data_IF_722175767847
#
_entry.id   IF_722175767847
#
_cell.length_a   1.000
_cell.length_b   1.000
_cell.length_c   1.000
_cell.angle_alpha   90.00
_cell.angle_beta   90.00
_cell.angle_gamma   90.00
#
_symmetry.space_group_name_H-M   'P 1'
#
loop_
_entity.id
_entity.type
_entity.pdbx_description
1 polymer ?
#
# COMPACT_ATOMS: atom_id res chain seq x y z
N UNK A 1 18.57 -0.11 -50.20
CA UNK A 1 17.27 -0.17 -50.61
C UNK A 1 16.32 -0.76 -49.51
N UNK A 2 16.48 -0.07 -48.53
CA UNK A 2 14.93 0.13 -48.15
C UNK A 2 14.43 -0.55 -47.18
N UNK A 3 13.59 0.51 -46.19
CA UNK A 3 13.29 1.52 -45.09
C UNK A 3 12.42 0.93 -43.79
N UNK A 4 12.88 1.86 -42.96
CA UNK A 4 12.17 1.98 -41.41
C UNK A 4 10.77 2.60 -42.03
N UNK A 5 9.60 1.99 -41.06
CA UNK A 5 8.71 2.59 -40.08
C UNK A 5 8.16 1.84 -39.58
N UNK A 6 7.32 2.06 -38.27
CA UNK A 6 6.84 1.46 -37.15
C UNK A 6 5.77 1.38 -37.15
N UNK A 7 5.01 0.84 -35.77
CA UNK A 7 3.92 1.17 -34.61
C UNK A 7 3.56 0.16 -33.52
N UNK A 8 2.79 -0.21 -32.22
CA UNK A 8 2.41 1.37 -31.67
C UNK A 8 1.35 1.00 -30.46
N UNK A 9 2.34 1.67 -29.32
CA UNK A 9 1.26 1.30 -28.57
C UNK A 9 -0.30 1.19 -28.21
N UNK A 10 -1.31 -0.15 -27.81
CA UNK A 10 -2.84 0.43 -26.87
C UNK A 10 -3.15 -0.90 -26.87
N UNK A 11 -3.28 -1.82 -25.99
CA UNK A 11 -4.52 -2.38 -25.82
C UNK A 11 -3.52 -3.37 -24.44
N UNK A 12 -3.95 -3.51 -22.93
CA UNK A 12 -5.11 -4.34 -22.58
C UNK A 12 -5.84 -3.43 -21.19
N UNK A 13 -7.27 -3.17 -21.74
CA UNK A 13 -8.14 -3.34 -21.25
C UNK A 13 -8.94 -4.97 -21.39
N UNK A 14 -9.33 -5.02 -20.05
CA UNK A 14 -10.56 -6.20 -20.17
C UNK A 14 -9.40 -7.36 -19.70
N UNK A 15 -10.08 -8.48 -18.82
CA UNK A 15 -11.47 -7.94 -17.57
C UNK A 15 -11.08 -8.52 -16.13
N UNK A 16 -12.23 -7.90 -15.38
CA UNK A 16 -13.19 -8.91 -14.73
C UNK A 16 -14.23 -7.72 -14.22
N UNK A 17 -15.18 -7.26 -14.48
CA UNK A 17 -16.43 -6.26 -13.92
C UNK A 17 -17.89 -7.13 -14.31
N UNK A 18 -17.88 -7.88 -12.87
CA UNK A 18 -19.37 -8.72 -12.64
C UNK A 18 -19.78 -9.63 -11.57
N UNK A 19 -19.90 -9.38 -10.80
CA UNK A 19 -20.63 -10.04 -9.67
C UNK A 19 -20.87 -8.97 -8.24
N UNK A 20 -22.30 -9.32 -8.13
CA UNK A 20 -22.74 -8.60 -6.65
C UNK A 20 -23.55 -7.33 -6.75
N UNK A 21 -24.57 -6.86 -7.75
CA UNK A 21 -25.89 -6.67 -6.78
C UNK A 21 -26.81 -7.20 -6.80
N UNK A 22 -27.43 -6.36 -5.51
CA UNK A 22 -28.42 -6.80 -4.41
C UNK A 22 -28.42 -8.02 -3.87
N UNK A 23 -28.32 -7.58 -2.50
CA UNK A 23 -29.16 -7.81 -1.84
C UNK A 23 -29.50 -6.74 -0.86
N UNK A 24 -30.07 -6.06 -0.53
CA UNK A 24 -30.41 -5.20 0.88
C UNK A 24 -32.20 -5.42 0.81
N UNK A 25 -31.96 -5.20 1.96
CA UNK A 25 -33.73 -4.78 2.90
C UNK A 25 -33.64 -5.70 4.21
N UNK A 26 -32.98 -5.10 5.13
CA UNK A 26 -33.78 -5.24 6.54
C UNK A 26 -33.26 -3.81 7.35
N UNK A 27 -34.26 -2.84 7.25
CA UNK A 27 -34.33 -1.88 8.34
C UNK A 27 -35.07 -1.77 9.26
N UNK A 28 -35.21 -1.10 10.19
CA UNK A 28 -35.79 -0.43 11.63
C UNK A 28 -36.65 -1.78 12.20
N UNK A 29 -36.94 -1.51 13.58
CA UNK A 29 -36.64 -0.52 14.69
C UNK A 29 -36.04 -0.98 15.80
N UNK A 30 -35.35 -0.22 16.94
CA UNK A 30 -36.53 0.82 18.08
C UNK A 30 -35.47 1.53 18.71
N UNK A 31 -35.83 3.16 18.53
CA UNK A 31 -35.36 3.96 19.17
C UNK A 31 -35.77 4.13 20.88
N UNK A 32 -35.63 4.91 21.61
CA UNK A 32 -35.53 5.74 23.31
C UNK A 32 -34.81 4.84 23.96
N UNK A 33 -33.68 5.20 24.65
CA UNK A 33 -33.65 6.50 25.53
C UNK A 33 -32.55 6.82 26.29
N UNK A 34 -32.29 8.44 26.10
CA UNK A 34 -31.10 9.46 26.40
C UNK A 34 -31.85 9.48 28.05
N UNK A 35 -31.49 10.00 29.18
CA UNK A 35 -29.89 10.66 29.26
C UNK A 35 -28.90 10.59 30.53
N UNK A 36 -27.69 11.49 30.34
CA UNK A 36 -26.76 11.83 31.82
C UNK A 36 -26.92 10.72 32.97
N UNK A 37 -25.59 10.86 34.18
CA UNK A 37 -25.08 11.22 34.24
C UNK A 37 -23.63 10.61 34.81
N UNK A 38 -22.58 11.23 35.06
CA UNK A 38 -20.73 11.08 35.30
C UNK A 38 -20.56 10.88 36.44
N UNK A 39 -20.30 9.33 37.04
CA UNK A 39 -19.82 9.43 38.14
C UNK A 39 -18.03 9.62 38.43
N UNK A 40 -17.81 10.36 39.28
CA UNK A 40 -16.17 10.78 39.44
C UNK A 40 -15.36 9.47 39.60
N UNK A 41 -14.23 9.58 39.21
CA UNK A 41 -13.07 9.23 39.96
C UNK A 41 -11.94 10.11 40.08
N UNK A 42 -11.12 10.37 40.99
CA UNK A 42 -10.69 11.33 41.38
C UNK A 42 -9.36 12.10 40.74
N UNK A 43 -9.26 12.83 40.87
CA UNK A 43 -7.78 13.81 40.77
C UNK A 43 -6.63 13.73 41.08
N UNK A 44 -5.47 13.43 40.49
CA UNK A 44 -4.03 13.14 41.50
C UNK A 44 -3.17 13.95 40.41
N UNK A 45 -3.12 15.59 41.12
CA UNK A 45 -2.56 16.21 40.49
C UNK A 45 -0.71 15.86 40.47
N UNK A 46 -0.04 16.12 39.53
CA UNK A 46 1.48 16.48 38.96
C UNK A 46 2.26 15.64 39.74
N UNK A 47 3.23 14.99 38.76
CA UNK A 47 5.02 15.15 38.73
C UNK A 47 5.23 14.74 37.29
N UNK A 48 6.43 14.40 36.68
CA UNK A 48 6.58 16.08 35.84
C UNK A 48 7.52 15.58 34.59
N UNK A 49 7.78 16.14 33.59
CA UNK A 49 8.84 16.05 32.42
C UNK A 49 9.23 14.94 32.04
N UNK A 50 8.39 14.33 30.68
CA UNK A 50 8.71 14.46 29.75
C UNK A 50 8.07 14.60 28.44
N UNK A 51 8.29 16.07 28.54
CA UNK A 51 7.21 16.65 26.89
C UNK A 51 8.42 15.90 25.40
N UNK A 52 7.64 14.87 24.88
CA UNK A 52 8.66 14.45 23.90
C UNK A 52 8.03 15.59 23.07
N UNK A 53 9.47 16.30 22.27
CA UNK A 53 9.09 17.28 21.25
C UNK A 53 8.97 16.70 20.15
N UNK A 54 7.71 16.48 19.93
CA UNK A 54 6.91 16.52 18.62
C UNK A 54 7.19 17.58 18.03
N UNK A 55 8.37 17.25 17.03
CA UNK A 55 8.66 18.47 16.12
C UNK A 55 7.07 18.64 15.53
N UNK A 56 7.05 19.47 15.20
CA UNK A 56 5.61 19.78 14.45
C UNK A 56 6.16 19.68 12.80
N UNK A 57 6.04 18.74 12.21
CA UNK A 57 6.07 18.77 10.70
C UNK A 57 4.93 20.10 10.31
N UNK A 58 5.73 20.87 9.25
CA UNK A 58 5.12 21.85 8.75
C UNK A 58 3.80 20.94 7.73
N UNK A 59 2.41 21.19 7.57
CA UNK A 59 1.71 20.02 6.71
C UNK A 59 2.28 20.55 5.08
N UNK A 60 2.79 20.45 4.44
CA UNK A 60 3.00 19.96 3.10
C UNK A 60 1.69 19.85 2.60
N UNK A 61 0.94 20.52 2.01
CA UNK A 61 -0.32 20.60 1.40
C UNK A 61 -0.17 19.80 -0.04
N UNK A 62 1.15 18.85 -0.16
CA UNK A 62 1.26 18.37 -1.49
C UNK A 62 1.06 16.86 -1.13
N UNK A 63 0.56 16.11 -2.12
CA UNK A 63 -0.18 14.74 -2.53
C UNK A 63 0.63 13.75 -3.59
N UNK A 64 1.10 12.77 -3.39
CA UNK A 64 1.11 11.91 -4.46
C UNK A 64 1.51 12.51 -6.08
N UNK A 65 0.67 13.26 -6.26
CA UNK A 65 0.03 13.03 -7.75
C UNK A 65 0.93 14.97 -7.74
N UNK A 66 1.75 15.19 -6.53
CA UNK A 66 2.36 16.59 -7.00
C UNK A 66 3.79 16.25 -7.26
N UNK A 67 4.39 14.65 -7.45
CA UNK A 67 5.57 14.27 -7.69
C UNK A 67 5.43 12.75 -8.91
N UNK A 68 3.92 13.28 -9.83
CA UNK A 68 4.27 12.52 -11.02
C UNK A 68 5.28 12.21 -11.59
N UNK A 69 5.81 13.72 -11.79
CA UNK A 69 6.85 13.40 -13.21
C UNK A 69 7.89 12.94 -12.75
N UNK A 70 8.34 12.36 -11.49
CA UNK A 70 9.57 12.25 -10.90
C UNK A 70 8.98 10.27 -10.73
N UNK A 71 7.83 10.11 -10.00
CA UNK A 71 6.88 8.73 -9.85
C UNK A 71 7.07 8.05 -11.62
N UNK A 72 7.08 8.83 -12.29
CA UNK A 72 7.16 8.45 -13.90
C UNK A 72 8.56 8.06 -14.20
N UNK A 73 9.49 8.97 -14.21
CA UNK A 73 11.21 8.35 -14.03
C UNK A 73 11.38 7.15 -13.04
N UNK A 74 10.88 6.87 -11.83
CA UNK A 74 11.29 5.89 -11.18
C UNK A 74 10.78 4.78 -11.50
N UNK A 75 9.21 4.82 -12.16
CA UNK A 75 8.60 3.55 -12.78
C UNK A 75 9.48 3.36 -13.75
N UNK A 76 9.69 3.75 -14.88
CA UNK A 76 10.73 3.83 -15.99
C UNK A 76 12.10 2.88 -15.78
N UNK A 77 12.58 3.51 -14.68
CA UNK A 77 13.50 2.73 -14.02
C UNK A 77 13.38 1.29 -13.14
N UNK A 78 12.28 1.17 -12.67
CA UNK A 78 12.06 0.20 -11.83
C UNK A 78 11.28 -0.92 -12.65
N UNK A 79 11.29 -0.53 -14.03
CA UNK A 79 11.33 -1.39 -15.18
C UNK A 79 12.16 -1.47 -16.11
N UNK A 80 13.09 -0.99 -16.01
CA UNK A 80 14.59 -1.74 -16.84
C UNK A 80 15.21 -2.37 -15.64
N UNK A 81 15.11 -2.41 -14.26
CA UNK A 81 15.90 -3.45 -13.59
C UNK A 81 15.63 -2.06 -12.13
N UNK A 82 14.94 -3.59 -11.35
CA UNK A 82 14.34 -2.43 -9.80
C UNK A 82 16.02 -2.46 -8.80
N UNK A 83 17.17 -3.71 -9.09
CA UNK A 83 18.40 -3.03 -8.54
C UNK A 83 19.05 -2.20 -9.01
N UNK A 84 18.39 -1.25 -10.02
CA UNK A 84 19.14 0.11 -10.07
C UNK A 84 18.80 1.34 -9.26
N UNK A 85 17.53 0.92 -8.10
CA UNK A 85 16.80 1.78 -7.54
C UNK A 85 17.84 2.06 -6.32
N UNK A 86 17.84 3.05 -5.73
CA UNK A 86 18.35 3.81 -4.13
C UNK A 86 17.48 2.67 -3.26
N UNK A 87 18.07 2.75 -1.83
CA UNK A 87 16.78 2.27 -0.60
C UNK A 87 15.66 3.31 -0.74
N UNK A 88 15.87 4.34 -0.70
CA UNK A 88 14.74 5.49 -0.64
C UNK A 88 13.45 4.96 -2.10
N UNK A 89 14.32 5.22 -3.09
CA UNK A 89 13.23 4.75 -4.46
C UNK A 89 12.79 3.59 -4.70
N UNK A 90 13.58 2.57 -3.78
CA UNK A 90 12.52 0.80 -3.67
C UNK A 90 11.59 1.16 -2.97
N UNK A 91 11.56 1.93 -1.78
CA UNK A 91 10.61 1.96 -0.63
C UNK A 91 9.49 3.06 -1.40
N UNK A 92 9.21 3.72 -2.52
CA UNK A 92 8.86 4.42 -2.39
C UNK A 92 7.68 3.74 -4.21
N UNK A 93 8.68 2.91 -4.99
CA UNK A 93 8.33 2.19 -5.51
C UNK A 93 7.31 1.03 -5.31
N UNK A 94 8.00 0.13 -4.14
CA UNK A 94 7.15 -0.88 -3.65
C UNK A 94 6.19 -0.87 -2.97
N UNK A 95 6.39 0.66 -1.90
CA UNK A 95 4.62 1.04 -1.15
C UNK A 95 3.60 1.47 -2.11
N UNK A 96 4.46 2.43 -3.29
CA UNK A 96 2.92 3.33 -4.22
C UNK A 96 2.50 1.74 -4.94
N UNK A 97 3.58 0.82 -5.36
CA UNK A 97 2.54 -0.25 -6.15
C UNK A 97 1.50 -0.70 -5.05
N UNK A 98 1.92 -1.03 -3.90
CA UNK A 98 1.54 -1.74 -2.82
C UNK A 98 0.03 -1.29 -2.54
N UNK A 99 -0.22 -0.02 -2.78
CA UNK A 99 -1.31 1.11 -2.38
C UNK A 99 -2.24 1.03 -3.36
N UNK A 100 -1.37 1.05 -4.61
CA UNK A 100 -2.77 0.56 -5.74
C UNK A 100 -3.05 -0.49 -6.15
N UNK A 101 -2.20 -1.62 -6.13
CA UNK A 101 -2.89 -2.86 -5.98
C UNK A 101 -4.01 -2.96 -5.01
N UNK A 102 -3.96 -2.83 -3.70
CA UNK A 102 -5.08 -2.50 -2.88
C UNK A 102 -6.23 -2.14 -3.27
N UNK A 103 -5.85 -0.33 -3.60
CA UNK A 103 -7.08 0.27 -3.84
C UNK A 103 -7.50 -0.43 -5.77
N UNK A 104 -6.91 -0.94 -6.22
CA UNK A 104 -7.64 -1.76 -7.32
C UNK A 104 -8.65 -3.14 -7.02
N UNK A 105 -8.34 -3.63 -6.17
CA UNK A 105 -8.64 -5.07 -5.81
C UNK A 105 -8.44 -5.94 -5.24
N UNK A 106 -8.21 -5.29 -3.46
CA UNK A 106 -7.85 -5.89 -2.48
C UNK A 106 -6.33 -6.26 -2.16
N UNK A 107 -5.79 -6.55 -1.17
CA UNK A 107 -4.26 -7.18 -0.91
C UNK A 107 -4.06 -8.53 -1.70
N UNK A 108 -5.03 -9.05 -2.43
CA UNK A 108 -4.40 -10.12 -3.28
C UNK A 108 -4.58 -9.96 -4.28
N UNK A 109 -4.82 -8.14 -4.88
CA UNK A 109 -4.60 -8.12 -6.36
C UNK A 109 -2.67 -7.43 -6.25
N UNK A 110 -2.51 -7.47 -5.35
CA UNK A 110 -0.97 -7.08 -5.03
C UNK A 110 -0.10 -8.58 -5.48
N UNK A 111 -0.59 -9.80 -5.52
CA UNK A 111 -0.28 -11.29 -5.87
C UNK A 111 -0.42 -11.49 -6.98
N UNK A 112 -1.66 -11.05 -7.30
CA UNK A 112 -1.83 -11.23 -9.25
C UNK A 112 -0.93 -10.62 -9.88
N UNK A 113 -0.46 -9.58 -9.44
CA UNK A 113 0.39 -8.41 -10.17
C UNK A 113 2.05 -8.54 -9.87
N UNK A 114 2.68 -8.27 -11.03
CA UNK A 114 4.30 -8.30 -11.08
C UNK A 114 5.20 -7.61 -9.70
N UNK A 115 4.40 -6.57 -8.87
CA UNK A 115 4.65 -6.47 -7.77
C UNK A 115 5.15 -6.85 -6.47
N UNK A 116 4.28 -7.77 -6.53
CA UNK A 116 4.84 -9.02 -5.79
C UNK A 116 5.75 -9.72 -6.05
N UNK A 117 6.62 -9.86 -7.08
CA UNK A 117 8.03 -10.55 -7.45
C UNK A 117 9.08 -9.92 -6.42
N UNK A 118 8.97 -8.34 -5.52
CA UNK A 118 9.35 -7.96 -4.55
C UNK A 118 8.24 -7.77 -3.22
N UNK A 119 7.85 -8.89 -3.02
CA UNK A 119 7.14 -8.68 -1.89
C UNK A 119 7.87 -8.86 -0.63
N UNK A 120 9.13 -9.72 -0.41
CA UNK A 120 10.30 -9.60 0.42
C UNK A 120 10.73 -7.93 0.87
N UNK A 121 10.76 -7.59 -0.50
CA UNK A 121 11.50 -5.76 -0.14
C UNK A 121 10.14 -5.01 0.52
N UNK A 122 8.73 -5.26 -0.27
CA UNK A 122 7.41 -4.80 -0.04
C UNK A 122 7.79 -4.84 1.70
N UNK A 123 7.55 -5.61 2.73
CA UNK A 123 7.44 -6.12 3.59
C UNK A 123 9.06 -5.53 4.16
N UNK A 124 9.87 -5.75 3.87
CA UNK A 124 11.03 -4.57 4.69
C UNK A 124 10.69 -3.15 4.61
N UNK A 125 10.28 -2.71 3.49
CA UNK A 125 9.94 -1.22 3.55
C UNK A 125 9.01 -1.16 4.41
N UNK A 126 7.92 -1.81 4.27
CA UNK A 126 7.08 -1.44 5.34
C UNK A 126 7.35 -1.06 6.90
N UNK A 127 8.34 -1.87 7.14
CA UNK A 127 9.14 -1.93 8.55
C UNK A 127 9.43 -0.56 9.00
N UNK A 128 10.87 -0.18 7.72
CA UNK A 128 11.68 0.65 7.16
C UNK A 128 10.55 2.16 7.30
N UNK A 129 9.16 2.21 7.06
CA UNK A 129 8.68 3.25 7.34
C UNK A 129 7.80 3.11 8.29
N UNK A 130 7.85 1.87 9.23
CA UNK A 130 7.04 2.25 10.64
C UNK A 130 5.95 1.51 10.65
N UNK A 131 5.43 0.75 9.63
CA UNK A 131 4.18 -0.22 9.57
C UNK A 131 4.22 -1.45 9.92
N UNK A 132 4.89 -1.95 10.71
CA UNK A 132 4.84 -3.62 10.80
C UNK A 132 3.50 -3.99 10.80
N UNK A 133 2.61 -3.67 11.23
CA UNK A 133 0.94 -4.24 11.26
C UNK A 133 1.14 -4.30 9.62
N UNK A 134 1.01 -3.47 9.20
CA UNK A 134 0.57 -3.47 7.79
C UNK A 134 1.47 -4.85 7.06
N UNK A 135 2.66 -4.93 7.58
CA UNK A 135 3.67 -6.15 6.98
C UNK A 135 3.32 -7.50 7.52
N UNK A 136 2.89 -7.36 8.79
CA UNK A 136 1.88 -8.93 9.44
C UNK A 136 0.65 -9.00 8.52
N UNK A 137 0.25 -8.20 7.68
CA UNK A 137 -0.57 -8.60 6.66
C UNK A 137 -0.67 -8.93 5.18
N UNK A 138 0.63 -8.88 4.93
CA UNK A 138 1.30 -9.29 3.57
C UNK A 138 1.98 -10.60 4.24
N UNK A 139 2.54 -10.60 5.46
CA UNK A 139 2.82 -12.68 5.62
C UNK A 139 1.54 -13.13 6.31
N UNK A 140 0.46 -12.91 6.40
CA UNK A 140 -0.60 -13.69 6.91
C UNK A 140 -0.81 -13.79 5.20
N UNK A 141 -1.03 -13.07 4.42
CA UNK A 141 -1.70 -13.76 2.77
C UNK A 141 -0.46 -14.86 2.48
N UNK A 142 0.91 -14.47 2.74
CA UNK A 142 1.92 -15.66 2.11
C UNK A 142 1.59 -17.13 2.68
N UNK A 143 0.98 -16.77 4.14
CA UNK A 143 0.61 -17.88 4.68
C UNK A 143 -0.12 -19.15 3.83
N UNK A 144 -0.86 -18.63 3.03
CA UNK A 144 -1.54 -19.28 1.60
C UNK A 144 -1.00 -19.83 1.00
N UNK A 145 0.55 -19.76 0.77
CA UNK A 145 1.19 -20.24 0.02
C UNK A 145 1.94 -21.79 0.56
N UNK A 146 2.55 -22.00 -0.42
CA UNK A 146 3.41 -23.71 0.12
C UNK A 146 4.46 -23.09 0.98
N UNK A 147 4.77 -23.18 2.47
CA UNK A 147 5.73 -22.93 3.33
C UNK A 147 5.76 -21.13 3.39
N UNK A 148 4.69 -20.64 3.22
CA UNK A 148 4.70 -19.06 3.34
C UNK A 148 5.13 -18.58 2.99
N UNK A 149 5.58 -18.70 1.75
CA UNK A 149 6.66 -18.50 0.60
C UNK A 149 6.03 -18.02 -0.64
N UNK A 150 5.58 -17.00 -0.95
CA UNK A 150 4.91 -17.02 -2.34
C UNK A 150 5.79 -17.15 -3.91
N UNK A 151 5.54 -18.06 -4.60
CA UNK A 151 6.56 -18.16 -5.81
C UNK A 151 6.74 -16.45 -6.56
N UNK A 152 8.12 -15.88 -6.92
CA UNK A 152 8.68 -14.66 -7.08
C UNK A 152 7.87 -14.78 -8.48
N UNK A 153 8.12 -15.44 -9.53
CA UNK A 153 7.56 -15.65 -10.88
C UNK A 153 5.94 -14.96 -10.67
N UNK A 154 5.28 -14.70 -11.26
CA UNK A 154 3.97 -13.92 -11.45
C UNK A 154 3.00 -15.26 -11.94
N UNK A 155 3.49 -15.53 -12.72
CA UNK A 155 2.90 -16.89 -13.54
C UNK A 155 2.41 -18.45 -12.74
N UNK A 156 4.06 -18.72 -12.16
CA UNK A 156 4.00 -19.87 -11.01
C UNK A 156 2.90 -19.45 -9.74
N UNK A 157 3.13 -17.91 -9.39
CA UNK A 157 1.98 -17.30 -8.58
C UNK A 157 0.64 -17.66 -8.68
N UNK A 158 0.57 -17.30 -9.94
CA UNK A 158 -1.04 -16.92 -10.18
C UNK A 158 -1.61 -18.40 -10.63
N UNK A 159 -0.57 -19.52 -10.96
CA UNK A 159 -0.76 -21.31 -11.05
C UNK A 159 -1.54 -21.29 -9.79
N UNK A 160 -0.75 -21.03 -8.67
CA UNK A 160 -1.06 -21.44 -7.05
C UNK A 160 -2.22 -20.86 -6.91
N UNK A 161 -2.70 -20.09 -7.04
CA UNK A 161 -3.46 -18.51 -6.55
C UNK A 161 -4.93 -19.31 -7.17
N UNK A 162 -4.68 -19.78 -8.85
CA UNK A 162 -6.17 -20.56 -8.99
C UNK A 162 -6.37 -21.78 -8.70
N UNK A 163 -5.08 -22.54 -8.17
CA UNK A 163 -5.88 -23.46 -7.55
C UNK A 163 -6.60 -23.89 -6.28
N UNK A 164 -6.53 -22.47 -5.52
CA UNK A 164 -7.13 -22.55 -4.57
C UNK A 164 -8.54 -23.11 -4.12
N UNK A 165 -9.10 -23.72 -3.51
CA UNK A 165 -10.46 -23.79 -3.30
C UNK A 165 -11.38 -22.71 -3.41
N UNK A 166 -11.97 -22.61 -4.02
CA UNK A 166 -13.35 -21.10 -4.20
C UNK A 166 -13.69 -20.90 -3.14
N UNK A 167 -14.12 -19.56 -2.72
CA UNK A 167 -14.33 -19.26 -1.03
C UNK A 167 -13.61 -19.20 -0.10
N UNK A 168 -12.98 -20.62 -0.08
CA UNK A 168 -12.11 -20.78 1.10
C UNK A 168 -11.08 -19.48 1.70
N UNK A 169 -10.71 -19.03 1.14
CA UNK A 169 -10.18 -17.63 1.70
C UNK A 169 -10.67 -16.36 1.74
N UNK A 170 -11.46 -16.32 1.34
CA UNK A 170 -12.63 -14.73 1.13
C UNK A 170 -12.99 -14.38 2.27
N UNK A 171 -13.12 -15.11 3.25
CA UNK A 171 -13.01 -13.88 4.39
C UNK A 171 -11.48 -13.49 5.24
N UNK A 172 -11.27 -14.00 5.06
CA UNK A 172 -9.45 -13.80 5.70
C UNK A 172 -9.39 -12.59 4.91
N UNK A 173 -9.23 -12.98 3.58
CA UNK A 173 -8.54 -11.89 2.31
C UNK A 173 -9.73 -10.34 2.58
N UNK A 174 -10.89 -10.53 2.79
CA UNK A 174 -11.70 -9.22 3.20
C UNK A 174 -11.17 -8.66 4.04
N UNK A 175 -11.04 -9.35 5.35
CA UNK A 175 -10.64 -9.00 6.74
C UNK A 175 -9.31 -8.29 6.87
N UNK A 176 -8.28 -8.92 5.90
CA UNK A 176 -7.29 -8.37 5.95
C UNK A 176 -6.56 -6.92 5.03
N UNK A 177 -7.81 -6.87 4.22
CA UNK A 177 -8.36 -5.72 3.00
C UNK A 177 -8.83 -4.30 3.79
N UNK A 178 -9.42 -5.16 5.11
CA UNK A 178 -10.21 -4.12 6.00
C UNK A 178 -8.98 -2.96 7.03
N UNK A 179 -8.24 -4.36 7.23
CA UNK A 179 -7.11 -3.91 8.25
C UNK A 179 -6.00 -2.67 7.52
N UNK A 180 -5.93 -3.04 6.29
CA UNK A 180 -5.31 -2.42 5.29
C UNK A 180 -5.81 -0.83 5.20
N UNK A 181 -7.06 -0.82 4.76
CA UNK A 181 -7.74 0.50 4.78
C UNK A 181 -7.65 1.39 5.83
N UNK A 182 -8.18 0.74 7.13
CA UNK A 182 -7.94 1.20 8.63
C UNK A 182 -6.48 2.14 8.51
N UNK A 183 -5.30 1.86 7.67
CA UNK A 183 -4.23 1.94 7.88
C UNK A 183 -3.71 3.23 6.61
N UNK A 184 -4.08 2.66 5.74
CA UNK A 184 -3.52 3.30 4.26
C UNK A 184 -3.66 4.69 4.34
N UNK A 185 -4.03 5.48 4.87
CA UNK A 185 -4.52 6.93 4.92
C UNK A 185 -2.72 7.34 5.02
N UNK A 186 -2.57 6.61 6.60
CA UNK A 186 -1.29 7.14 7.20
C UNK A 186 0.04 6.19 6.88
N UNK A 187 -0.31 5.08 5.91
CA UNK A 187 0.72 4.91 5.01
C UNK A 187 1.34 5.83 4.27
N UNK A 188 0.47 6.40 3.30
CA UNK A 188 -0.15 7.17 2.30
C UNK A 188 1.13 8.29 2.28
N UNK A 189 0.44 8.84 3.73
CA UNK A 189 1.12 10.26 4.45
C UNK A 189 2.41 10.03 4.75
N UNK A 190 2.82 8.91 5.68
CA UNK A 190 4.22 8.35 5.68
C UNK A 190 4.93 8.42 4.35
N UNK A 191 4.73 8.15 3.13
CA UNK A 191 5.51 7.62 1.87
C UNK A 191 5.19 9.12 1.77
N UNK A 192 4.62 9.87 1.50
CA UNK A 192 5.04 11.09 0.93
C UNK A 192 6.12 12.29 2.21
N UNK A 193 5.78 12.09 3.22
CA UNK A 193 7.33 12.82 3.95
C UNK A 193 8.54 11.85 3.59
N UNK A 194 8.48 10.77 3.55
CA UNK A 194 9.69 10.25 3.00
C UNK A 194 10.17 10.59 1.28
N UNK A 195 9.47 10.69 0.49
CA UNK A 195 9.70 11.18 -0.51
C UNK A 195 10.23 12.76 -0.34
N UNK A 196 9.34 13.43 0.47
CA UNK A 196 9.85 15.19 0.52
C UNK A 196 11.11 15.46 1.37
N UNK A 197 11.24 14.55 2.35
CA UNK A 197 12.70 14.24 2.87
C UNK A 197 13.63 13.58 2.00
N UNK A 198 13.86 12.66 1.99
CA UNK A 198 15.02 11.79 1.92
C UNK A 198 15.23 11.72 -0.05
N UNK A 199 14.14 11.79 -0.64
CA UNK A 199 14.72 12.23 -2.36
C UNK A 199 14.68 13.81 -2.81
N UNK A 200 13.51 14.65 -2.01
CA UNK A 200 14.24 15.66 -2.15
C UNK A 200 15.61 16.50 -2.46
N UNK A 201 16.30 15.51 -1.05
CA UNK A 201 17.87 15.68 -0.39
C UNK A 201 18.75 15.17 -1.56
N UNK A 202 18.06 14.01 -2.45
CA UNK A 202 19.38 13.67 -2.79
C UNK A 202 19.10 14.32 -4.52
N UNK A 203 18.39 14.48 -4.79
CA UNK A 203 17.67 15.07 -6.47
C UNK A 203 18.03 16.65 -6.60
N UNK A 204 18.05 17.54 -5.97
CA UNK A 204 18.42 19.12 -6.19
C UNK A 204 19.55 19.61 -5.93
N UNK A 205 20.65 19.02 -5.60
CA UNK A 205 22.32 19.36 -5.88
C UNK A 205 22.08 19.59 -7.32
N UNK A 206 21.81 19.87 -8.16
CA UNK A 206 22.41 20.57 -9.47
C UNK A 206 23.60 21.22 -9.22
N UNK A 207 24.60 21.21 -9.56
CA UNK A 207 25.87 22.07 -9.23
C UNK A 207 25.65 22.94 -10.43
N UNK A 208 26.10 24.08 -8.95
CA UNK A 208 26.35 25.66 -9.85
C UNK A 208 27.29 25.58 -10.23
N UNK A 209 28.35 25.07 -10.97
CA UNK A 209 29.84 25.88 -11.36
C UNK A 209 29.88 26.29 -12.43
#
# INVERSE_FOLDING_TARGET
MAQWRPCDCRAERIFIAARIQRIGQIKTDILRVNPFNPRCYPNRKANSSKKKSYCKMKATNKTLADFQQDREKLFDKALEDIDLLSADERIWFTIESLIGAVDNGGLISHYYNSDADYNQETIQDLHTLGFPDIADLLVQVNTLFQGGQPPKDIEERNEVINHWPEGKYDDLLDRLDQLFYEKEKALENRLLLHIETKLSVSGLKTREN
#
